data_IF_870526762073
#
_entry.id   IF_870526762073
#
_cell.length_a   1.000
_cell.length_b   1.000
_cell.length_c   1.000
_cell.angle_alpha   90.00
_cell.angle_beta   90.00
_cell.angle_gamma   90.00
#
_symmetry.space_group_name_H-M   'P 1'
#
loop_
_entity.id
_entity.type
_entity.pdbx_description
1 polymer ?
#
# COMPACT_ATOMS: atom_id res chain seq x y z
N UNK A 1 -78.01 -6.12 29.67
CA UNK A 1 -77.88 -7.32 29.58
C UNK A 1 -76.68 -7.89 29.73
N UNK A 2 -76.67 -8.80 30.84
CA UNK A 2 -75.21 -10.13 30.90
C UNK A 2 -74.24 -9.88 30.40
N UNK A 3 -73.37 -10.24 31.19
CA UNK A 3 -71.57 -10.41 30.57
C UNK A 3 -71.87 -11.65 30.27
N UNK A 4 -70.59 -12.13 29.42
CA UNK A 4 -69.58 -13.67 28.98
C UNK A 4 -68.52 -12.74 28.37
N UNK A 5 -67.64 -13.41 28.64
CA UNK A 5 -66.23 -14.19 28.56
C UNK A 5 -65.31 -13.34 27.42
N UNK A 6 -64.35 -13.16 28.31
CA UNK A 6 -62.52 -12.99 28.13
C UNK A 6 -62.17 -13.65 27.06
N UNK A 7 -61.23 -13.07 26.27
CA UNK A 7 -59.53 -13.73 26.62
C UNK A 7 -58.38 -12.94 25.44
N UNK A 8 -57.76 -12.65 26.09
CA UNK A 8 -56.21 -11.68 25.60
C UNK A 8 -56.23 -10.37 25.12
N UNK A 9 -55.21 -9.84 26.39
CA UNK A 9 -53.99 -8.32 25.70
C UNK A 9 -54.16 -7.47 25.46
N UNK A 10 -53.58 -6.80 26.64
CA UNK A 10 -52.70 -5.33 26.59
C UNK A 10 -51.68 -5.10 27.60
N UNK A 11 -50.82 -5.39 27.86
CA UNK A 11 -49.48 -4.84 28.91
C UNK A 11 -49.34 -3.25 29.22
N UNK A 12 -50.36 -2.61 28.31
CA UNK A 12 -49.69 -1.10 27.79
C UNK A 12 -50.81 -0.44 28.94
N UNK A 13 -51.94 -0.64 29.46
CA UNK A 13 -53.10 -0.38 30.60
C UNK A 13 -52.23 -0.17 31.85
N UNK A 14 -50.91 -0.60 32.37
CA UNK A 14 -50.44 -0.34 33.50
C UNK A 14 -49.90 0.46 33.52
N UNK A 15 -48.95 0.86 32.99
CA UNK A 15 -47.89 2.74 33.08
C UNK A 15 -48.89 3.25 32.86
N UNK A 16 -49.79 3.71 32.09
CA UNK A 16 -50.60 4.79 32.11
C UNK A 16 -51.19 5.32 33.57
N UNK A 17 -51.82 4.09 33.69
CA UNK A 17 -52.60 4.33 35.49
C UNK A 17 -51.56 4.57 36.66
N UNK A 18 -50.30 4.18 36.63
CA UNK A 18 -49.17 4.51 37.79
C UNK A 18 -48.85 6.24 37.37
N UNK A 19 -49.20 6.29 36.31
CA UNK A 19 -48.27 8.25 36.01
C UNK A 19 -49.80 8.78 35.86
N UNK A 20 -51.07 8.38 36.14
CA UNK A 20 -52.19 8.89 36.70
C UNK A 20 -52.23 9.04 38.33
N UNK A 21 -52.15 8.30 39.23
CA UNK A 21 -51.80 7.86 40.79
C UNK A 21 -50.70 9.03 41.10
N UNK A 22 -49.49 9.32 40.22
CA UNK A 22 -48.57 10.53 40.77
C UNK A 22 -49.02 11.65 40.47
N UNK A 23 -49.76 12.08 39.88
CA UNK A 23 -49.97 13.52 39.25
C UNK A 23 -51.40 14.28 40.02
N UNK A 24 -52.28 12.61 40.49
CA UNK A 24 -52.93 13.12 41.59
C UNK A 24 -52.62 13.40 43.02
N UNK A 25 -51.43 12.54 43.72
CA UNK A 25 -51.06 12.52 44.92
C UNK A 25 -50.35 13.81 45.07
N UNK A 26 -49.74 14.63 44.18
CA UNK A 26 -49.11 16.17 44.33
C UNK A 26 -49.74 17.56 43.89
N UNK A 27 -50.96 16.84 43.43
CA UNK A 27 -52.10 18.23 43.46
C UNK A 27 -52.81 18.55 44.21
N UNK A 28 -52.58 20.30 45.29
CA UNK A 28 -53.21 20.42 46.05
C UNK A 28 -54.75 20.55 46.29
N UNK A 29 -55.69 19.95 45.54
CA UNK A 29 -56.96 19.76 45.10
C UNK A 29 -57.89 18.53 45.29
N UNK A 30 -57.20 17.37 45.94
CA UNK A 30 -58.00 16.12 46.38
C UNK A 30 -57.98 15.97 47.71
N UNK A 31 -58.77 16.94 48.61
CA UNK A 31 -59.42 17.22 50.01
C UNK A 31 -60.74 17.32 50.00
N UNK A 32 -61.68 16.86 49.62
CA UNK A 32 -62.81 16.39 49.86
C UNK A 32 -63.60 15.89 48.99
N UNK A 33 -64.61 14.54 49.61
CA UNK A 33 -65.39 13.64 48.67
C UNK A 33 -66.34 14.80 48.44
N UNK A 34 -66.94 14.60 47.07
CA UNK A 34 -67.78 15.67 46.04
C UNK A 34 -67.55 16.42 45.41
N UNK A 35 -66.62 16.19 44.24
CA UNK A 35 -65.93 17.28 43.56
C UNK A 35 -66.41 16.39 41.78
N UNK A 36 -67.54 16.90 41.55
CA UNK A 36 -67.34 16.64 39.85
C UNK A 36 -65.86 17.10 39.32
N UNK A 37 -65.40 16.46 38.66
CA UNK A 37 -64.26 16.86 37.90
C UNK A 37 -64.32 17.41 36.60
N UNK A 38 -64.23 19.03 36.54
CA UNK A 38 -64.65 19.64 35.25
C UNK A 38 -63.79 19.38 34.44
N UNK A 39 -64.34 19.13 32.92
CA UNK A 39 -63.87 18.86 31.83
C UNK A 39 -61.92 19.60 31.74
N UNK A 40 -62.10 20.93 32.55
CA UNK A 40 -60.88 22.11 32.00
C UNK A 40 -60.34 21.20 33.14
N UNK A 41 -60.48 20.80 34.05
CA UNK A 41 -59.13 20.21 35.21
C UNK A 41 -58.39 19.23 34.85
N UNK A 42 -59.31 18.38 33.98
CA UNK A 42 -58.42 17.15 33.40
C UNK A 42 -57.48 17.53 32.09
N UNK A 43 -58.49 18.61 31.61
CA UNK A 43 -57.35 18.88 30.60
C UNK A 43 -55.88 19.48 30.97
N UNK A 44 -55.82 20.99 32.07
CA UNK A 44 -54.90 21.37 32.96
C UNK A 44 -53.88 20.26 33.09
N UNK A 45 -54.18 19.49 33.81
CA UNK A 45 -52.95 18.43 34.05
C UNK A 45 -52.63 17.23 33.28
N UNK A 46 -53.67 17.14 32.27
CA UNK A 46 -53.22 16.68 31.12
C UNK A 46 -51.63 17.59 30.38
N UNK A 47 -52.04 18.43 30.22
CA UNK A 47 -51.02 19.72 29.69
C UNK A 47 -50.21 19.85 30.42
N UNK A 48 -50.16 19.88 31.98
CA UNK A 48 -49.00 19.90 32.81
C UNK A 48 -47.96 18.67 32.30
N UNK A 49 -48.89 17.51 32.79
CA UNK A 49 -47.98 16.28 32.59
C UNK A 49 -47.33 15.91 31.35
N UNK A 50 -47.56 16.59 30.05
CA UNK A 50 -47.24 16.48 28.64
C UNK A 50 -46.16 17.62 28.74
N UNK A 51 -45.83 18.66 29.40
CA UNK A 51 -45.04 19.96 29.45
C UNK A 51 -43.73 19.29 30.19
N UNK A 52 -44.03 18.38 31.34
CA UNK A 52 -43.12 17.65 31.72
C UNK A 52 -42.55 16.20 31.11
N UNK A 53 -43.30 15.82 30.38
CA UNK A 53 -42.92 14.73 29.74
C UNK A 53 -41.80 15.39 28.82
N UNK A 54 -42.30 16.04 27.53
CA UNK A 54 -41.53 17.18 26.63
C UNK A 54 -40.29 17.38 27.23
N UNK A 55 -39.95 18.13 28.79
CA UNK A 55 -39.12 18.61 28.99
C UNK A 55 -38.18 17.63 29.46
N UNK A 56 -38.33 16.30 30.17
CA UNK A 56 -37.75 15.16 30.16
C UNK A 56 -37.23 14.17 29.10
N UNK A 57 -38.19 14.12 28.40
CA UNK A 57 -37.44 13.75 26.43
C UNK A 57 -36.25 15.03 25.56
N UNK A 58 -36.77 16.00 26.05
CA UNK A 58 -36.00 17.51 25.87
C UNK A 58 -34.81 17.07 26.45
N UNK A 59 -34.35 17.00 27.20
CA UNK A 59 -33.42 16.65 28.40
C UNK A 59 -32.59 15.65 28.03
N UNK A 60 -32.93 14.85 27.71
CA UNK A 60 -32.78 12.92 27.77
C UNK A 60 -32.08 13.28 26.20
N UNK A 61 -32.96 13.88 25.23
CA UNK A 61 -32.11 14.00 23.87
C UNK A 61 -31.07 14.95 23.86
N UNK A 62 -31.12 16.24 24.42
CA UNK A 62 -29.62 16.61 24.50
C UNK A 62 -28.74 16.20 25.68
N UNK A 63 -29.18 15.41 26.20
CA UNK A 63 -27.41 14.47 26.86
C UNK A 63 -27.39 13.44 26.13
N UNK A 64 -28.07 12.77 25.42
CA UNK A 64 -27.83 11.90 24.48
C UNK A 64 -27.25 12.14 23.30
N UNK A 65 -27.64 13.44 22.95
CA UNK A 65 -26.11 14.39 21.61
C UNK A 65 -25.18 14.71 22.37
N UNK A 66 -25.04 15.08 23.12
CA UNK A 66 -24.02 15.43 24.11
C UNK A 66 -23.08 14.39 24.58
N UNK A 67 -23.97 13.16 24.43
CA UNK A 67 -22.87 11.97 24.52
C UNK A 67 -22.77 11.13 22.98
N UNK A 68 -23.02 11.61 21.87
CA UNK A 68 -22.50 11.21 20.60
C UNK A 68 -21.53 11.98 20.32
N UNK A 69 -21.35 13.10 20.53
CA UNK A 69 -21.05 14.39 20.27
C UNK A 69 -19.28 13.72 20.69
N UNK A 70 -19.26 12.95 22.02
CA UNK A 70 -17.65 12.33 22.15
C UNK A 70 -17.50 11.07 21.16
N UNK A 71 -17.45 11.13 20.25
CA UNK A 71 -16.33 10.80 19.20
C UNK A 71 -14.94 11.49 19.50
N UNK A 72 -14.74 10.22 20.42
CA UNK A 72 -13.19 10.50 20.68
C UNK A 72 -12.39 10.51 19.68
N UNK A 73 -12.01 11.81 18.76
CA UNK A 73 -11.15 12.02 18.00
C UNK A 73 -9.59 11.06 18.59
N UNK A 74 -9.25 10.21 17.79
CA UNK A 74 -7.78 9.40 18.08
C UNK A 74 -7.38 10.95 17.93
N UNK A 75 -6.40 10.95 19.18
CA UNK A 75 -5.65 12.25 19.02
C UNK A 75 -4.35 12.26 17.75
N UNK A 76 -4.79 13.24 16.75
CA UNK A 76 -4.08 13.15 15.80
C UNK A 76 -2.74 13.64 15.88
N UNK A 77 -1.90 12.76 15.72
CA UNK A 77 -0.10 13.04 15.74
C UNK A 77 0.10 14.23 15.94
N UNK A 78 0.96 14.66 17.21
CA UNK A 78 1.47 16.11 17.24
C UNK A 78 2.05 16.82 16.28
N UNK A 79 2.04 17.61 15.74
CA UNK A 79 3.25 18.50 14.85
C UNK A 79 4.81 18.07 15.37
N UNK A 80 4.78 18.20 16.50
CA UNK A 80 6.25 17.96 17.34
C UNK A 80 6.58 16.46 17.07
N UNK A 81 5.84 15.26 17.63
CA UNK A 81 5.49 13.82 17.07
C UNK A 81 5.99 13.44 15.91
N UNK A 82 5.27 14.20 15.20
CA UNK A 82 5.38 14.19 13.40
C UNK A 82 6.70 14.03 12.96
N UNK A 83 7.31 15.37 13.55
CA UNK A 83 8.68 16.04 13.20
C UNK A 83 9.98 15.27 14.03
N UNK A 84 9.74 14.56 15.04
CA UNK A 84 10.50 13.59 16.02
C UNK A 84 10.61 12.52 15.30
N UNK A 85 9.52 11.96 14.89
CA UNK A 85 9.38 10.65 14.39
C UNK A 85 10.10 10.82 12.66
N UNK A 86 10.04 12.21 12.23
CA UNK A 86 10.52 12.22 10.52
C UNK A 86 12.12 12.51 10.89
N UNK A 87 12.33 12.76 11.98
CA UNK A 87 14.01 12.94 11.97
C UNK A 87 14.73 11.74 12.72
N UNK A 88 13.75 10.96 13.31
CA UNK A 88 14.34 9.40 13.33
C UNK A 88 14.39 8.54 12.36
N UNK A 89 13.31 8.71 11.65
CA UNK A 89 13.34 8.12 10.14
C UNK A 89 14.50 8.32 9.52
N UNK A 90 14.96 9.27 9.29
CA UNK A 90 16.38 10.21 8.78
C UNK A 90 17.47 9.64 9.48
N UNK A 91 17.64 9.68 10.54
CA UNK A 91 18.91 9.31 11.39
C UNK A 91 18.90 7.27 10.93
N UNK A 92 17.81 6.66 11.00
CA UNK A 92 17.81 5.23 10.57
C UNK A 92 18.60 5.35 9.45
N UNK A 93 17.94 5.85 7.90
CA UNK A 93 18.41 5.74 6.67
C UNK A 93 19.79 5.78 6.80
N UNK A 94 20.64 7.25 7.50
CA UNK A 94 21.71 7.35 7.49
C UNK A 94 22.57 6.38 8.21
N UNK A 95 22.02 5.68 9.27
CA UNK A 95 22.70 4.47 10.15
C UNK A 95 22.94 3.50 9.01
N UNK A 96 21.86 2.67 8.51
CA UNK A 96 22.22 1.97 7.30
C UNK A 96 22.82 2.22 6.07
N UNK A 97 22.60 3.35 5.66
CA UNK A 97 23.06 3.86 4.50
C UNK A 97 25.11 3.88 4.70
N UNK A 98 24.68 4.67 5.29
CA UNK A 98 26.84 4.83 5.83
C UNK A 98 27.38 3.46 6.33
N UNK A 99 26.89 2.52 7.16
CA UNK A 99 26.69 1.15 7.32
C UNK A 99 27.49 0.62 6.06
N UNK A 100 26.36 0.60 5.18
CA UNK A 100 26.55 0.25 3.58
C UNK A 100 27.57 0.64 2.95
N UNK A 101 28.15 1.53 2.54
CA UNK A 101 28.96 2.76 2.05
C UNK A 101 30.26 2.16 2.97
N UNK A 102 30.41 1.94 3.91
CA UNK A 102 32.13 1.54 4.73
C UNK A 102 32.31 0.34 4.53
N UNK A 103 31.20 -0.91 4.69
CA UNK A 103 31.44 -2.16 4.73
C UNK A 103 30.99 -3.01 3.17
N UNK A 104 30.08 -2.41 2.86
CA UNK A 104 29.24 -3.40 1.47
C UNK A 104 30.06 -3.20 0.71
N UNK A 105 29.87 -1.28 0.17
CA UNK A 105 30.18 -0.98 -1.17
C UNK A 105 31.09 -1.53 -2.04
N UNK A 106 31.31 -1.82 -3.38
CA UNK A 106 30.16 -1.75 -4.15
C UNK A 106 29.33 -3.36 -4.27
N UNK A 107 29.64 -3.95 -3.54
CA UNK A 107 28.49 -5.19 -3.10
C UNK A 107 26.72 -5.05 -3.43
N UNK A 108 26.02 -5.70 -4.04
CA UNK A 108 24.47 -5.58 -3.79
C UNK A 108 24.12 -5.26 -2.40
N UNK A 109 24.08 -6.22 -1.51
CA UNK A 109 23.82 -5.72 0.12
C UNK A 109 25.00 -5.75 1.03
N UNK A 110 25.12 -4.96 2.34
CA UNK A 110 25.78 -5.43 3.77
C UNK A 110 24.44 -6.56 4.18
N UNK A 111 26.10 -7.58 5.06
CA UNK A 111 25.17 -8.35 5.79
C UNK A 111 25.63 -7.44 6.95
N UNK A 112 24.44 -6.79 7.62
CA UNK A 112 24.77 -6.03 9.20
C UNK A 112 25.08 -6.75 10.47
N UNK A 113 25.32 -8.12 10.32
CA UNK A 113 25.76 -8.62 11.90
C UNK A 113 26.90 -9.23 11.73
N UNK A 114 27.52 -9.29 10.56
CA UNK A 114 28.85 -9.68 10.25
C UNK A 114 29.77 -8.59 9.52
N UNK A 115 29.11 -7.72 9.02
CA UNK A 115 29.52 -6.24 8.39
C UNK A 115 30.11 -6.84 7.22
N UNK A 116 30.19 -7.57 6.71
CA UNK A 116 30.46 -8.07 5.17
C UNK A 116 29.64 -7.78 4.11
N UNK A 117 30.12 -7.46 2.54
CA UNK A 117 30.01 -7.61 1.42
C UNK A 117 28.76 -8.50 1.41
N UNK A 118 27.99 -8.26 1.01
CA UNK A 118 27.22 -9.99 0.42
C UNK A 118 27.40 -9.50 -1.25
N UNK A 119 27.91 -10.36 -2.11
CA UNK A 119 28.16 -10.53 -3.29
C UNK A 119 27.55 -12.08 -3.70
N UNK A 120 27.02 -11.96 -5.24
CA UNK A 120 26.23 -13.51 -5.95
C UNK A 120 27.15 -14.14 -6.37
N UNK A 121 26.67 -15.49 -5.85
CA UNK A 121 27.52 -16.52 -5.99
C UNK A 121 28.77 -16.61 -4.95
N UNK A 122 29.26 -15.91 -4.04
CA UNK A 122 30.36 -15.65 -3.13
C UNK A 122 29.56 -16.56 -2.26
N UNK A 123 28.99 -15.83 -1.40
CA UNK A 123 28.14 -16.58 0.07
C UNK A 123 26.98 -17.57 -0.67
N UNK A 124 26.87 -18.80 0.72
CA UNK A 124 26.29 -19.73 0.62
C UNK A 124 24.67 -18.78 0.51
N UNK A 125 24.08 -19.84 -0.67
CA UNK A 125 22.92 -18.75 -1.12
C UNK A 125 21.53 -19.14 0.26
N UNK A 126 21.07 -18.01 -0.05
CA UNK A 126 19.82 -18.17 0.84
C UNK A 126 18.39 -18.29 0.16
N UNK A 127 18.59 -18.82 -0.85
CA UNK A 127 17.56 -18.97 -1.85
C UNK A 127 17.18 -18.04 -3.23
N UNK A 128 15.48 -17.67 -2.98
CA UNK A 128 14.99 -17.02 -4.01
C UNK A 128 15.43 -15.33 -3.69
N UNK A 129 15.92 -15.17 -2.25
CA UNK A 129 16.00 -13.54 -1.90
C UNK A 129 17.66 -13.31 -2.67
N UNK A 130 18.31 -14.00 -3.13
CA UNK A 130 19.69 -13.64 -3.77
C UNK A 130 19.79 -13.77 -4.98
N UNK A 131 18.23 -13.49 -5.96
CA UNK A 131 18.09 -13.63 -7.24
C UNK A 131 17.76 -12.18 -7.35
N UNK A 132 17.63 -11.58 -6.67
CA UNK A 132 17.88 -10.06 -6.28
C UNK A 132 19.22 -9.41 -6.79
N UNK A 133 20.25 -9.94 -6.68
CA UNK A 133 21.63 -9.96 -6.74
C UNK A 133 22.06 -10.30 -7.69
N UNK A 134 22.73 -9.09 -8.36
CA UNK A 134 23.34 -9.26 -10.13
C UNK A 134 24.61 -8.40 -10.20
N UNK A 135 25.26 -8.65 -8.54
CA UNK A 135 26.85 -7.56 -8.70
C UNK A 135 26.62 -6.35 -9.22
N UNK A 136 26.15 -5.78 -9.28
CA UNK A 136 25.82 -4.22 -9.46
C UNK A 136 25.44 -3.02 -8.95
N UNK A 137 26.14 -3.16 -7.48
CA UNK A 137 25.49 -2.35 -6.51
C UNK A 137 24.27 -2.41 -6.22
N UNK A 138 22.98 -3.19 -5.86
CA UNK A 138 21.73 -2.77 -6.01
C UNK A 138 21.71 -2.24 -4.46
N UNK A 139 21.81 -1.78 -3.43
CA UNK A 139 21.38 -1.17 -2.14
C UNK A 139 22.19 0.52 -2.75
N UNK A 140 23.24 0.71 -3.58
CA UNK A 140 23.77 1.75 -4.04
C UNK A 140 22.56 2.68 -5.08
N UNK A 141 21.79 1.70 -5.68
CA UNK A 141 20.98 2.31 -6.86
C UNK A 141 19.37 2.04 -6.05
N UNK A 142 19.40 1.57 -5.29
CA UNK A 142 17.60 1.94 -4.43
C UNK A 142 17.78 2.79 -3.65
N UNK A 143 18.74 3.54 -2.71
CA UNK A 143 18.67 4.30 -2.04
C UNK A 143 19.35 6.09 -3.03
N UNK A 144 19.28 6.06 -4.08
CA UNK A 144 19.62 7.25 -5.10
C UNK A 144 18.64 8.25 -4.89
N UNK A 145 17.07 7.67 -5.08
CA UNK A 145 15.95 8.73 -4.67
C UNK A 145 15.75 8.92 -3.45
N UNK A 146 16.02 8.63 -2.49
CA UNK A 146 15.72 8.53 -1.19
C UNK A 146 16.60 9.29 -0.29
N UNK A 147 17.95 9.45 -1.06
CA UNK A 147 18.77 10.39 -0.88
C UNK A 147 18.68 12.17 -1.37
N UNK A 148 17.67 12.34 -2.25
CA UNK A 148 17.35 13.29 -2.69
C UNK A 148 15.84 13.61 -2.14
N UNK A 149 15.08 12.69 -1.13
CA UNK A 149 13.66 13.32 -0.37
C UNK A 149 14.19 13.46 1.02
N UNK A 150 15.41 12.67 1.23
CA UNK A 150 16.26 13.41 3.09
C UNK A 150 16.89 14.41 2.44
N UNK A 151 17.25 15.51 1.25
CA UNK A 151 17.23 16.46 0.98
C UNK A 151 18.96 16.65 0.59
N UNK A 152 19.75 15.54 0.57
CA UNK A 152 21.37 15.41 0.55
C UNK A 152 21.28 15.66 -0.66
N UNK A 153 21.45 16.15 -1.04
CA UNK A 153 21.70 16.26 -2.73
C UNK A 153 23.51 16.27 -2.79
N UNK A 154 24.38 16.25 -2.23
CA UNK A 154 25.69 16.39 -1.62
C UNK A 154 26.10 15.14 -2.11
N UNK A 155 25.56 14.03 -0.99
CA UNK A 155 25.17 12.80 -1.37
C UNK A 155 25.03 11.58 -2.13
N UNK A 156 23.54 12.93 -2.90
CA UNK A 156 22.98 11.98 -4.05
C UNK A 156 24.38 12.60 -5.48
N UNK A 157 24.80 13.50 -5.10
CA UNK A 157 25.61 13.88 -6.24
C UNK A 157 26.69 13.02 -6.60
N UNK A 158 26.83 12.25 -5.30
CA UNK A 158 28.69 11.27 -5.25
C UNK A 158 27.94 10.08 -5.10
N UNK A 159 27.05 9.41 -4.85
CA UNK A 159 26.05 8.36 -5.41
C UNK A 159 25.91 8.19 -6.66
N UNK A 160 25.10 9.10 -7.39
CA UNK A 160 24.90 9.03 -8.66
C UNK A 160 26.16 8.96 -9.53
N UNK A 161 27.66 9.68 -9.15
CA UNK A 161 28.78 9.26 -9.63
C UNK A 161 29.57 7.60 -9.78
N UNK A 162 29.34 7.32 -8.54
CA UNK A 162 29.73 5.73 -7.80
C UNK A 162 28.79 4.71 -8.86
N UNK A 163 27.67 5.42 -9.23
CA UNK A 163 26.75 4.42 -10.07
C UNK A 163 27.62 4.58 -11.27
N UNK A 164 27.72 5.40 -12.21
CA UNK A 164 28.10 5.96 -13.55
C UNK A 164 29.64 4.88 -13.53
N UNK A 165 30.13 4.55 -12.78
CA UNK A 165 31.45 4.92 -12.72
C UNK A 165 31.78 2.99 -12.28
N UNK A 166 31.41 2.46 -11.45
CA UNK A 166 31.43 1.13 -10.62
C UNK A 166 30.76 -0.01 -11.40
N UNK A 167 29.20 0.41 -11.99
CA UNK A 167 27.95 0.02 -11.95
C UNK A 167 28.48 -0.92 -13.47
N UNK A 168 27.72 -2.29 -13.53
CA UNK A 168 27.63 -2.92 -14.98
C UNK A 168 26.93 -4.01 -14.76
N UNK A 169 26.06 -3.90 -16.10
CA UNK A 169 25.11 -5.09 -16.56
C UNK A 169 25.90 -6.39 -17.29
N UNK A 170 27.12 -6.24 -17.84
CA UNK A 170 27.65 -7.23 -18.47
C UNK A 170 28.07 -8.06 -17.46
N UNK A 171 27.50 -8.90 -16.65
CA UNK A 171 27.59 -10.15 -15.69
C UNK A 171 27.03 -11.45 -16.01
N UNK A 172 28.08 -12.67 -15.87
CA UNK A 172 27.38 -13.72 -16.24
C UNK A 172 26.70 -14.26 -15.16
N UNK A 173 25.78 -13.54 -15.04
CA UNK A 173 24.57 -14.05 -13.49
C UNK A 173 23.09 -14.16 -14.29
N UNK A 174 22.80 -15.12 -13.74
CA UNK A 174 21.01 -15.53 -13.41
C UNK A 174 20.62 -14.68 -12.36
N UNK A 175 19.54 -13.64 -12.76
CA UNK A 175 19.06 -12.80 -11.80
C UNK A 175 17.37 -13.01 -12.37
N UNK A 176 16.19 -12.96 -11.20
CA UNK A 176 15.21 -12.73 -11.33
C UNK A 176 15.21 -11.39 -12.11
N UNK A 177 13.79 -11.65 -13.21
CA UNK A 177 13.45 -10.46 -13.59
C UNK A 177 12.72 -9.64 -13.54
N UNK A 178 11.51 -9.79 -12.68
CA UNK A 178 10.93 -9.19 -11.63
C UNK A 178 11.65 -8.33 -10.52
N UNK A 179 12.74 -8.89 -10.13
CA UNK A 179 13.38 -7.45 -8.41
C UNK A 179 14.38 -7.28 -9.58
N UNK A 180 14.64 -7.13 -10.47
CA UNK A 180 15.85 -6.33 -11.48
C UNK A 180 15.03 -5.08 -12.34
N UNK A 181 13.65 -5.35 -12.11
CA UNK A 181 12.66 -4.57 -12.87
C UNK A 181 12.65 -3.61 -11.90
N UNK A 182 12.07 -3.74 -10.93
CA UNK A 182 11.31 -3.08 -10.06
C UNK A 182 12.49 -2.58 -9.40
N UNK A 183 13.75 -3.01 -8.68
CA UNK A 183 14.92 -2.15 -8.08
C UNK A 183 15.88 -1.39 -9.19
N UNK A 184 16.19 -2.25 -10.16
CA UNK A 184 17.44 -2.17 -10.74
C UNK A 184 16.78 -0.69 -11.81
N UNK A 185 15.80 -1.18 -12.49
CA UNK A 185 15.17 -0.37 -13.55
C UNK A 185 14.07 1.20 -13.07
N UNK A 186 13.61 0.59 -11.86
CA UNK A 186 12.76 1.24 -11.23
C UNK A 186 13.67 2.22 -10.71
N UNK A 187 14.95 2.08 -10.02
CA UNK A 187 15.99 3.08 -9.56
C UNK A 187 16.84 3.69 -10.48
N UNK A 188 17.36 3.27 -11.43
CA UNK A 188 17.72 4.08 -12.39
C UNK A 188 16.79 5.25 -13.06
N UNK A 189 15.94 4.88 -13.22
CA UNK A 189 14.75 5.79 -13.29
C UNK A 189 14.31 6.64 -12.70
N UNK A 190 14.07 6.88 -11.40
CA UNK A 190 13.47 7.55 -10.47
C UNK A 190 15.12 8.40 -10.59
N UNK A 191 16.24 7.75 -10.24
CA UNK A 191 17.37 8.58 -9.98
C UNK A 191 17.56 9.69 -10.97
N UNK A 192 17.43 8.93 -12.31
CA UNK A 192 17.64 9.95 -13.52
C UNK A 192 16.37 11.02 -13.40
N UNK A 193 14.84 10.59 -13.42
CA UNK A 193 13.80 11.70 -13.08
C UNK A 193 14.20 12.68 -12.12
N UNK A 194 15.06 12.36 -10.75
CA UNK A 194 15.29 13.55 -10.06
C UNK A 194 16.77 14.50 -10.37
N UNK A 195 17.55 14.08 -11.18
CA UNK A 195 18.92 14.19 -11.72
C UNK A 195 18.46 15.14 -12.46
N UNK A 196 17.42 15.33 -13.28
CA UNK A 196 17.73 16.36 -14.17
C UNK A 196 16.43 17.33 -13.28
N UNK A 197 15.55 16.93 -12.46
CA UNK A 197 14.62 17.64 -11.84
C UNK A 197 15.82 18.88 -11.13
N UNK A 198 16.33 18.25 -10.22
CA UNK A 198 17.72 19.01 -9.54
C UNK A 198 18.31 20.01 -10.71
N UNK A 199 18.83 19.35 -11.39
CA UNK A 199 19.27 20.04 -12.73
C UNK A 199 18.69 21.59 -13.21
N UNK A 200 17.47 21.49 -13.14
CA UNK A 200 16.27 22.35 -13.98
C UNK A 200 16.12 23.14 -12.77
N UNK A 201 16.08 22.64 -11.20
CA UNK A 201 15.65 23.74 -10.10
C UNK A 201 17.46 24.61 -9.53
N UNK A 202 18.33 23.71 -9.50
CA UNK A 202 19.88 24.31 -9.39
C UNK A 202 20.87 24.75 -10.04
N UNK A 203 20.75 23.63 -11.35
CA UNK A 203 21.91 23.71 -11.99
C UNK A 203 23.30 22.89 -11.14
N UNK A 204 22.69 21.66 -10.35
CA UNK A 204 23.37 21.24 -9.40
C UNK A 204 24.76 20.14 -9.47
N UNK A 205 23.70 19.54 -11.01
CA UNK A 205 24.41 18.38 -11.68
C UNK A 205 25.14 18.87 -12.75
N UNK A 206 25.47 19.48 -13.17
CA UNK A 206 25.64 20.37 -14.62
C UNK A 206 27.16 19.53 -15.46
N UNK A 207 27.55 17.91 -15.05
CA UNK A 207 28.09 16.79 -15.49
C UNK A 207 27.06 15.95 -16.30
N UNK A 208 25.91 15.67 -15.22
CA UNK A 208 25.30 14.46 -15.90
C UNK A 208 24.25 15.14 -16.88
N UNK A 209 24.60 13.65 -18.11
CA UNK A 209 23.82 13.86 -19.40
C UNK A 209 22.98 12.58 -19.76
N UNK A 210 22.06 12.23 -18.47
CA UNK A 210 21.09 11.08 -18.70
C UNK A 210 22.41 9.93 -18.45
N UNK A 211 23.13 9.73 -17.83
CA UNK A 211 24.10 8.18 -17.88
C UNK A 211 22.81 7.41 -17.48
N UNK A 212 22.19 7.63 -16.19
CA UNK A 212 21.18 6.31 -15.58
C UNK A 212 20.41 6.37 -16.49
N UNK A 213 19.74 7.13 -17.61
CA UNK A 213 18.61 6.61 -18.32
C UNK A 213 19.26 5.65 -19.65
N UNK A 214 20.68 5.71 -20.09
CA UNK A 214 21.20 5.00 -20.79
C UNK A 214 21.25 3.72 -20.23
N UNK A 215 21.82 3.54 -18.53
CA UNK A 215 22.18 2.57 -18.18
C UNK A 215 20.45 1.30 -17.97
N UNK A 216 19.19 2.33 -17.73
CA UNK A 216 18.50 1.78 -17.60
C UNK A 216 17.77 0.97 -18.82
N UNK A 217 18.17 1.56 -19.44
CA UNK A 217 17.45 1.21 -21.21
C UNK A 217 18.84 -0.23 -21.57
N UNK A 218 19.82 -0.09 -20.97
CA UNK A 218 20.60 -1.72 -21.24
C UNK A 218 20.09 -2.50 -20.52
N UNK A 219 19.89 -2.16 -19.13
CA UNK A 219 19.61 -3.81 -18.16
C UNK A 219 18.19 -3.28 -18.35
N UNK A 220 17.12 -2.83 -19.62
CA UNK A 220 15.92 -3.72 -19.61
C UNK A 220 15.99 -4.23 -20.99
N UNK A 221 16.80 -3.79 -21.72
CA UNK A 221 17.48 -4.22 -23.50
C UNK A 221 17.80 -5.80 -22.74
N UNK A 222 18.67 -6.40 -21.66
CA UNK A 222 18.76 -7.92 -21.28
C UNK A 222 18.18 -8.03 -20.91
N UNK A 223 16.76 -7.84 -20.05
CA UNK A 223 15.70 -8.46 -19.82
C UNK A 223 14.45 -8.77 -20.86
N UNK A 224 14.92 -8.00 -21.62
CA UNK A 224 13.78 -8.37 -22.74
C UNK A 224 13.93 -9.74 -23.67
N UNK A 225 15.24 -10.56 -23.41
CA UNK A 225 15.01 -11.61 -23.85
C UNK A 225 14.01 -13.10 -23.06
N UNK A 226 13.71 -12.38 -22.18
CA UNK A 226 12.44 -13.55 -20.72
C UNK A 226 11.19 -13.22 -21.79
N UNK A 227 10.76 -11.97 -22.47
CA UNK A 227 9.48 -12.06 -23.35
C UNK A 227 8.94 -12.47 -24.08
N UNK A 228 9.78 -13.30 -24.84
CA UNK A 228 10.08 -14.33 -26.38
C UNK A 228 9.62 -15.76 -25.77
N UNK A 229 8.32 -15.37 -25.22
CA UNK A 229 7.46 -16.61 -24.94
C UNK A 229 6.03 -16.55 -25.95
N UNK A 230 5.81 -17.42 -26.07
CA UNK A 230 4.58 -17.65 -26.84
C UNK A 230 2.91 -16.84 -26.44
N UNK A 231 2.93 -16.61 -25.18
CA UNK A 231 2.33 -15.30 -24.38
C UNK A 231 2.57 -13.99 -24.26
N UNK A 232 3.87 -14.18 -24.17
CA UNK A 232 4.35 -12.38 -23.96
C UNK A 232 4.32 -12.72 -22.67
N UNK A 233 4.30 -13.36 -21.85
CA UNK A 233 4.74 -13.10 -20.28
C UNK A 233 5.80 -13.64 -20.46
N UNK A 234 6.58 -13.09 -19.42
CA UNK A 234 7.69 -13.31 -19.28
C UNK A 234 8.34 -14.60 -18.33
N UNK A 235 9.65 -15.15 -18.78
CA UNK A 235 10.27 -16.58 -17.74
C UNK A 235 10.37 -15.39 -16.56
N UNK A 236 10.82 -16.27 -15.46
CA UNK A 236 10.78 -15.57 -14.28
C UNK A 236 12.46 -15.17 -14.11
N UNK A 237 13.28 -15.77 -14.63
CA UNK A 237 15.13 -15.51 -14.65
C UNK A 237 14.79 -15.17 -16.01
N UNK A 238 16.58 -14.55 -15.71
CA UNK A 238 17.57 -14.30 -17.13
C UNK A 238 18.37 -14.41 -17.18
N UNK A 239 19.91 -14.33 -17.67
CA UNK A 239 20.98 -14.09 -17.80
C UNK A 239 21.47 -12.90 -18.04
N UNK A 240 22.23 -11.59 -17.16
CA UNK A 240 22.27 -10.74 -18.17
C UNK A 240 23.42 -10.64 -19.64
N UNK A 241 23.99 -11.77 -19.56
CA UNK A 241 24.87 -11.66 -20.60
C UNK A 241 24.67 -12.34 -21.77
N UNK A 242 24.22 -13.24 -21.20
CA UNK A 242 23.64 -14.33 -22.55
C UNK A 242 22.15 -15.03 -23.02
N UNK A 243 21.31 -13.85 -22.43
CA UNK A 243 19.89 -13.91 -22.58
C UNK A 243 19.43 -15.22 -21.93
N UNK A 244 18.32 -16.17 -22.60
CA UNK A 244 17.78 -17.16 -22.17
C UNK A 244 18.42 -18.32 -23.07
N UNK A 245 19.68 -18.00 -23.71
CA UNK A 245 20.99 -19.00 -23.82
C UNK A 245 21.62 -19.76 -22.79
N UNK A 246 22.09 -19.14 -21.29
CA UNK A 246 22.82 -19.18 -20.57
C UNK A 246 23.07 -20.77 -20.23
N UNK A 247 23.71 -21.68 -19.88
CA UNK A 247 24.08 -22.99 -19.10
C UNK A 247 23.67 -22.63 -18.03
N UNK A 248 23.68 -21.80 -17.34
CA UNK A 248 23.22 -21.08 -15.77
C UNK A 248 21.91 -20.94 -15.78
N UNK A 249 20.93 -21.19 -16.98
CA UNK A 249 19.58 -20.96 -16.27
C UNK A 249 18.67 -22.29 -16.50
N UNK A 250 18.52 -22.62 -15.35
CA UNK A 250 17.16 -23.61 -15.28
C UNK A 250 16.48 -23.40 -15.71
N UNK A 251 15.69 -24.62 -16.46
CA UNK A 251 14.72 -24.56 -17.80
C UNK A 251 13.21 -24.49 -16.61
N UNK A 252 12.48 -23.23 -16.43
CA UNK A 252 11.20 -23.40 -15.49
C UNK A 252 10.36 -22.42 -16.84
N UNK A 253 9.38 -22.80 -16.72
CA UNK A 253 7.95 -23.10 -17.63
C UNK A 253 6.96 -22.18 -16.68
N UNK A 254 7.46 -21.95 -15.60
CA UNK A 254 6.76 -21.39 -14.55
C UNK A 254 7.11 -20.02 -14.06
N UNK A 255 5.84 -19.46 -13.99
CA UNK A 255 6.28 -17.69 -13.14
C UNK A 255 5.23 -17.24 -12.61
N UNK A 256 5.50 -16.79 -11.56
CA UNK A 256 4.47 -16.01 -10.62
C UNK A 256 3.69 -14.62 -11.12
N UNK A 257 2.19 -14.41 -11.25
CA UNK A 257 1.00 -13.37 -11.53
C UNK A 257 2.12 -11.95 -11.18
N UNK A 258 2.30 -11.60 -9.66
CA UNK A 258 3.11 -10.43 -9.73
C UNK A 258 4.24 -10.44 -10.50
N UNK A 259 5.87 -11.41 -10.85
CA UNK A 259 6.45 -11.33 -11.60
C UNK A 259 6.43 -10.42 -13.30
N UNK A 260 5.28 -11.57 -13.79
CA UNK A 260 4.70 -11.01 -15.02
C UNK A 260 3.78 -9.74 -14.82
N UNK A 261 3.31 -9.45 -13.99
CA UNK A 261 2.42 -8.04 -13.89
C UNK A 261 3.01 -6.70 -13.71
N UNK A 262 4.24 -6.81 -12.66
CA UNK A 262 4.78 -5.72 -12.38
C UNK A 262 5.49 -5.10 -13.15
N UNK A 263 5.68 -5.29 -13.88
CA UNK A 263 7.09 -4.53 -14.99
C UNK A 263 6.11 -3.23 -15.55
N UNK A 264 5.00 -2.62 -16.28
CA UNK A 264 4.79 -1.87 -16.80
C UNK A 264 5.09 -0.65 -16.25
N UNK A 265 5.24 -0.23 -15.30
CA UNK A 265 5.26 1.05 -14.79
C UNK A 265 6.74 1.36 -15.10
N UNK A 266 7.70 0.81 -15.12
CA UNK A 266 9.28 0.85 -15.05
C UNK A 266 9.39 0.95 -16.89
N UNK A 267 9.00 -0.31 -17.56
CA UNK A 267 8.80 -0.10 -19.22
C UNK A 267 8.26 1.08 -20.09
N UNK A 268 6.87 1.68 -19.33
CA UNK A 268 6.30 2.13 -20.19
C UNK A 268 6.97 3.71 -19.70
N UNK A 269 7.33 3.79 -18.29
CA UNK A 269 8.43 5.19 -18.08
C UNK A 269 9.81 5.56 -18.46
N UNK A 270 9.89 4.25 -19.00
CA UNK A 270 11.46 4.22 -20.14
C UNK A 270 11.09 4.13 -21.46
N UNK A 271 9.87 3.99 -21.75
CA UNK A 271 9.87 3.90 -23.10
C UNK A 271 9.36 5.59 -23.47
N UNK A 272 8.96 6.16 -22.61
CA UNK A 272 8.08 7.82 -22.69
C UNK A 272 9.78 8.16 -22.99
N UNK A 273 10.85 7.81 -21.95
CA UNK A 273 11.58 8.55 -21.53
C UNK A 273 12.62 8.49 -22.95
N UNK A 274 12.62 7.41 -23.71
CA UNK A 274 13.76 6.94 -25.00
C UNK A 274 13.20 6.92 -25.74
N UNK A 275 11.51 7.32 -26.57
CA UNK A 275 11.03 7.01 -27.27
C UNK A 275 11.09 5.64 -28.20
N UNK A 276 11.76 4.37 -27.28
CA UNK A 276 11.50 3.50 -27.79
C UNK A 276 10.47 2.56 -27.02
N UNK A 277 9.64 2.40 -28.05
CA UNK A 277 7.82 1.36 -27.36
C UNK A 277 8.03 0.22 -27.45
N UNK A 278 9.28 -0.34 -27.31
CA UNK A 278 9.55 -1.94 -27.62
C UNK A 278 9.33 -2.19 -25.83
N UNK A 279 9.69 -1.50 -25.04
CA UNK A 279 9.35 -1.92 -23.42
C UNK A 279 7.83 -1.91 -22.98
N UNK A 280 7.49 -0.81 -23.31
CA UNK A 280 6.08 -0.75 -22.94
C UNK A 280 5.42 -1.66 -24.00
N UNK A 281 4.98 -2.00 -25.30
CA UNK A 281 4.58 -2.93 -25.79
C UNK A 281 4.91 -4.24 -25.22
N UNK A 282 5.98 -5.00 -24.83
CA UNK A 282 6.27 -6.06 -24.02
C UNK A 282 5.61 -6.25 -22.90
N UNK A 283 5.75 -4.97 -21.73
CA UNK A 283 5.13 -5.00 -20.52
C UNK A 283 3.64 -5.42 -20.69
N UNK A 284 2.97 -4.10 -22.06
CA UNK A 284 1.76 -4.50 -21.83
C UNK A 284 1.03 -5.84 -22.43
N UNK A 285 1.62 -6.47 -23.43
CA UNK A 285 1.28 -7.77 -23.64
C UNK A 285 1.35 -8.78 -22.65
N UNK A 286 2.22 -8.63 -21.59
CA UNK A 286 2.02 -9.57 -20.43
C UNK A 286 1.19 -9.44 -19.67
N UNK A 287 0.63 -7.84 -19.51
CA UNK A 287 -0.98 -7.56 -18.56
C UNK A 287 -1.13 -7.68 -19.35
N UNK A 288 -2.16 -7.68 -20.70
CA UNK A 288 -3.01 -8.06 -21.34
C UNK A 288 -3.39 -9.63 -21.37
N UNK A 289 -2.21 -10.42 -21.46
CA UNK A 289 -2.51 -11.60 -21.28
C UNK A 289 -2.76 -11.81 -19.75
N UNK A 290 -2.21 -11.89 -18.75
CA UNK A 290 -2.68 -12.16 -17.33
C UNK A 290 -4.37 -11.56 -17.04
N UNK A 291 -4.40 -10.55 -17.58
CA UNK A 291 -6.21 -10.30 -17.69
C UNK A 291 -7.10 -11.30 -18.23
N UNK A 292 -6.49 -11.22 -19.46
CA UNK A 292 -7.07 -12.59 -20.19
C UNK A 292 -7.68 -14.32 -19.35
N UNK A 293 -6.36 -14.12 -18.58
CA UNK A 293 -6.33 -15.48 -17.74
C UNK A 293 -7.44 -15.88 -16.72
N UNK A 294 -7.75 -14.04 -16.00
CA UNK A 294 -9.08 -14.49 -14.93
C UNK A 294 -9.88 -16.05 -15.28
N UNK A 295 -10.27 -16.17 -14.52
CA UNK A 295 -11.42 -17.49 -14.23
C UNK A 295 -12.37 -16.57 -13.68
N UNK A 296 -13.45 -17.40 -15.55
CA UNK A 296 -14.88 -16.43 -15.66
C UNK A 296 -15.79 -16.48 -14.75
N UNK A 297 -15.82 -17.52 -13.71
CA UNK A 297 -16.66 -17.63 -12.48
C UNK A 297 -16.53 -16.56 -11.61
N UNK A 298 -15.04 -16.18 -10.99
CA UNK A 298 -14.68 -15.60 -9.91
C UNK A 298 -13.79 -14.00 -9.98
N UNK A 299 -13.43 -14.13 -11.78
CA UNK A 299 -12.92 -13.09 -11.91
C UNK A 299 -11.25 -12.85 -11.13
N UNK A 300 -10.86 -14.40 -10.90
CA UNK A 300 -9.59 -14.18 -9.87
C UNK A 300 -8.25 -14.82 -11.11
N UNK A 301 -7.09 -14.14 -10.96
CA UNK A 301 -6.03 -14.93 -11.35
C UNK A 301 -5.63 -15.52 -10.44
N UNK A 302 -4.75 -16.64 -11.05
CA UNK A 302 -4.32 -17.62 -10.39
C UNK A 302 -2.85 -16.99 -10.00
N UNK A 303 -1.99 -17.84 -8.90
CA UNK A 303 -0.84 -17.19 -8.28
C UNK A 303 0.40 -17.46 -9.33
N UNK A 304 0.38 -18.70 -9.69
CA UNK A 304 1.53 -19.06 -10.59
C UNK A 304 0.84 -19.56 -12.31
N UNK A 305 1.98 -19.48 -13.32
CA UNK A 305 1.46 -19.23 -14.29
C UNK A 305 2.26 -20.00 -15.63
N UNK A 306 1.82 -21.05 -16.52
CA UNK A 306 3.19 -21.02 -17.49
C UNK A 306 2.91 -20.37 -18.39
N UNK A 307 4.55 -20.02 -18.50
CA UNK A 307 4.97 -18.93 -19.61
C UNK A 307 4.28 -19.43 -21.18
N UNK A 308 4.04 -20.91 -21.64
CA UNK A 308 3.62 -20.87 -22.84
C UNK A 308 2.44 -21.07 -22.93
N UNK A 309 1.67 -22.00 -22.22
CA UNK A 309 0.01 -21.77 -22.49
C UNK A 309 -0.71 -21.06 -21.84
N UNK A 310 0.06 -19.95 -20.79
CA UNK A 310 -0.90 -18.98 -19.62
C UNK A 310 -1.28 -19.33 -19.00
N UNK A 311 -1.58 -21.42 -18.74
CA UNK A 311 -2.35 -21.67 -17.85
C UNK A 311 -2.37 -21.75 -16.40
N UNK A 312 -2.90 -21.91 -15.66
CA UNK A 312 -2.53 -21.52 -14.34
C UNK A 312 -2.19 -23.00 -14.00
N UNK A 313 -0.89 -22.75 -13.25
CA UNK A 313 -0.10 -24.56 -12.71
C UNK A 313 -1.06 -25.03 -11.48
N UNK A 314 -1.43 -24.54 -10.41
CA UNK A 314 -2.05 -24.48 -9.06
C UNK A 314 -3.92 -24.24 -10.09
N UNK A 315 -4.24 -25.48 -8.92
CA UNK A 315 -5.62 -25.20 -8.41
C UNK A 315 -6.53 -24.24 -7.50
N UNK A 316 -5.31 -24.09 -6.87
CA UNK A 316 -5.32 -23.07 -5.52
C UNK A 316 -5.89 -21.71 -6.03
N UNK A 317 -6.61 -21.44 -6.36
CA UNK A 317 -8.14 -20.14 -6.10
C UNK A 317 -8.26 -19.79 -4.55
N UNK A 318 -7.51 -19.15 -4.25
CA UNK A 318 -7.79 -18.59 -2.99
C UNK A 318 -8.61 -17.39 -2.91
#
# INVERSE_FOLDING_TARGET
HLASSAVVGNKYGSQIVTFWVLCCKTSPLCSSDNAIVNQRDIIEILNMCSKYFMRFWLILSATLVVFSVSETSSPLMSEEERLNLKEEAKEMFYHAYTAYMDNAYPADELMPLSCKPRWREVEQSRGDIDETLGNFSLTLVDALDTLVVMGDIEEFDRALRLVVRDVSFDNDVVVSVFETNIRMVGGLISGHVMAEHLNQLYGALGWYRGELLTMARDLASRLLPAFNTTTGIPHAKVNLKYGMKSPKLQSSRDTCTACAGTIILEFAALSRLTGDSIFEEKARQAMDCLWSQRHRGSDLVGTVLNVHSALQCSNEVH
#
